data_IF_877900590690
#
_entry.id   IF_877900590690
#
_cell.length_a   1.000
_cell.length_b   1.000
_cell.length_c   1.000
_cell.angle_alpha   90.00
_cell.angle_beta   90.00
_cell.angle_gamma   90.00
#
_symmetry.space_group_name_H-M   'P 1'
#
loop_
_entity.id
_entity.type
_entity.pdbx_description
1 polymer ?
#
# COMPACT_ATOMS: atom_id res chain seq x y z
N UNK A 1 -10.92 8.23 16.11
CA UNK A 1 -10.07 7.42 15.28
C UNK A 1 -10.82 7.63 13.63
N UNK A 2 -10.25 7.72 12.67
CA UNK A 2 -10.67 7.85 11.32
C UNK A 2 -10.48 6.31 10.64
N UNK A 3 -11.02 5.94 9.30
CA UNK A 3 -10.83 5.33 8.18
C UNK A 3 -11.42 5.64 7.15
N UNK A 4 -10.85 5.62 6.18
CA UNK A 4 -11.43 5.50 5.01
C UNK A 4 -11.59 4.65 3.91
N UNK A 5 -12.34 4.35 3.14
CA UNK A 5 -12.86 3.41 2.33
C UNK A 5 -13.05 3.41 1.02
N UNK A 6 -12.30 2.54 0.22
CA UNK A 6 -12.76 2.85 -1.07
C UNK A 6 -12.96 1.75 -2.06
N UNK A 7 -14.18 1.99 -2.95
CA UNK A 7 -14.21 0.46 -3.51
C UNK A 7 -14.07 1.10 -5.00
N UNK A 8 -14.00 0.09 -6.19
CA UNK A 8 -13.51 0.64 -7.32
C UNK A 8 -12.96 -0.20 -7.84
N UNK A 9 -12.69 -0.41 -9.05
CA UNK A 9 -11.51 -0.81 -9.75
C UNK A 9 -10.26 -1.15 -9.69
N UNK A 10 -9.84 -2.19 -9.23
CA UNK A 10 -7.71 -2.15 -9.18
C UNK A 10 -7.31 -2.50 -10.54
N UNK A 11 -6.29 -2.10 -10.93
CA UNK A 11 -5.50 -2.27 -12.14
C UNK A 11 -4.36 -2.28 -11.75
N UNK A 12 -3.24 -3.71 -12.37
CA UNK A 12 -1.73 -3.27 -11.77
C UNK A 12 -1.43 -1.88 -12.71
N UNK A 13 -0.08 -1.29 -12.04
CA UNK A 13 0.78 -0.02 -11.97
C UNK A 13 1.40 -0.35 -13.58
N UNK A 14 2.11 -0.12 -14.16
CA UNK A 14 2.99 -0.21 -15.14
C UNK A 14 4.51 -0.50 -14.45
N UNK A 15 5.49 -1.74 -15.40
CA UNK A 15 6.51 -1.54 -14.67
C UNK A 15 7.72 -0.68 -14.11
N UNK A 16 7.28 0.73 -15.64
CA UNK A 16 7.86 1.53 -15.28
C UNK A 16 7.65 2.48 -14.24
N UNK A 17 6.48 2.47 -14.19
CA UNK A 17 5.48 3.25 -12.68
C UNK A 17 6.14 2.40 -11.34
N UNK A 18 5.72 1.25 -11.04
CA UNK A 18 6.42 0.41 -10.02
C UNK A 18 7.98 0.68 -9.80
N UNK A 19 8.66 1.27 -10.99
CA UNK A 19 10.11 0.94 -10.83
C UNK A 19 10.50 2.12 -10.08
N UNK A 20 10.10 3.24 -10.76
CA UNK A 20 10.18 4.71 -10.28
C UNK A 20 9.46 5.23 -9.04
N UNK A 21 8.37 4.42 -8.49
CA UNK A 21 8.13 4.25 -7.15
C UNK A 21 9.10 3.49 -6.04
N UNK A 22 9.13 2.67 -6.82
CA UNK A 22 10.50 1.52 -6.10
C UNK A 22 11.76 2.31 -5.44
N UNK A 23 12.06 3.11 -6.83
CA UNK A 23 13.73 3.86 -6.66
C UNK A 23 13.57 4.87 -5.31
N UNK A 24 12.09 5.45 -5.32
CA UNK A 24 11.73 6.97 -4.54
C UNK A 24 12.06 6.42 -2.85
N UNK A 25 11.68 4.68 -2.69
CA UNK A 25 11.88 4.19 -1.46
C UNK A 25 13.33 4.43 -0.79
N UNK A 26 13.49 4.42 0.81
CA UNK A 26 14.63 4.66 1.40
C UNK A 26 15.33 2.84 1.02
N UNK A 27 16.40 3.04 1.42
CA UNK A 27 17.09 1.67 0.86
C UNK A 27 17.04 0.47 1.62
N UNK A 28 16.62 0.88 3.17
CA UNK A 28 16.09 -0.10 4.04
C UNK A 28 14.87 -0.95 3.51
N UNK A 29 14.46 -0.19 2.93
CA UNK A 29 12.83 -0.67 2.18
C UNK A 29 12.69 -1.11 1.30
N UNK A 30 13.92 -0.70 0.48
CA UNK A 30 13.97 -1.73 -0.88
C UNK A 30 14.86 -2.81 0.05
N UNK A 31 16.13 -2.95 0.29
CA UNK A 31 16.35 -4.69 1.05
C UNK A 31 15.24 -5.01 1.00
N UNK A 32 14.29 -4.90 2.69
CA UNK A 32 12.89 -5.55 3.12
C UNK A 32 12.54 -5.96 2.39
N UNK A 33 12.21 -5.60 0.83
CA UNK A 33 11.48 -6.29 -0.08
C UNK A 33 11.96 -7.07 -0.27
N UNK A 34 13.00 -7.88 -1.09
CA UNK A 34 14.24 -8.36 -1.45
C UNK A 34 14.06 -9.55 0.09
N UNK A 35 14.33 -8.88 1.11
CA UNK A 35 14.36 -10.12 2.43
C UNK A 35 13.13 -10.63 3.18
N UNK A 36 11.68 -10.14 2.78
CA UNK A 36 10.93 -10.50 3.05
C UNK A 36 10.10 -11.10 2.39
N UNK A 37 9.05 -12.19 2.35
CA UNK A 37 8.29 -12.82 1.37
C UNK A 37 7.21 -12.44 2.22
N UNK A 38 6.50 -11.36 2.12
CA UNK A 38 5.51 -11.09 2.36
C UNK A 38 4.24 -11.98 3.08
N UNK A 39 3.63 -11.86 4.23
CA UNK A 39 2.56 -12.57 4.83
C UNK A 39 2.58 -14.19 4.55
N UNK A 40 4.18 -15.06 4.56
CA UNK A 40 4.70 -16.13 4.47
C UNK A 40 4.75 -16.39 6.07
N UNK A 41 4.79 -17.50 6.41
CA UNK A 41 5.12 -17.79 8.21
C UNK A 41 6.51 -17.61 8.37
N UNK A 42 6.69 -16.85 9.16
CA UNK A 42 8.52 -16.42 9.95
C UNK A 42 8.36 -17.46 10.30
N UNK A 43 9.42 -18.49 11.01
CA UNK A 43 9.90 -19.60 12.01
C UNK A 43 10.22 -18.51 13.14
N UNK A 44 11.20 -17.91 12.91
CA UNK A 44 12.08 -16.80 13.74
C UNK A 44 12.27 -15.31 13.15
N UNK A 45 12.09 -14.63 14.67
CA UNK A 45 12.51 -13.09 14.02
C UNK A 45 14.10 -13.17 13.71
N UNK A 46 14.85 -13.92 13.96
CA UNK A 46 16.37 -14.10 13.66
C UNK A 46 16.54 -14.03 12.10
N UNK A 47 15.39 -15.05 11.54
CA UNK A 47 15.74 -15.37 10.06
C UNK A 47 15.35 -14.20 8.75
N UNK A 48 14.44 -12.98 9.60
CA UNK A 48 14.16 -11.76 8.77
C UNK A 48 15.92 -10.93 8.84
N UNK A 49 16.30 -11.25 9.81
CA UNK A 49 17.68 -9.94 10.17
C UNK A 49 18.76 -10.89 9.28
N UNK A 50 18.44 -11.90 8.99
CA UNK A 50 20.02 -12.56 8.84
C UNK A 50 19.66 -12.52 7.32
N UNK A 51 18.34 -12.90 6.75
CA UNK A 51 17.96 -12.15 5.30
C UNK A 51 18.31 -10.93 4.75
N UNK A 52 18.05 -10.25 5.58
CA UNK A 52 18.08 -8.48 5.49
C UNK A 52 20.03 -8.34 5.37
N UNK A 53 20.56 -8.59 6.08
CA UNK A 53 22.24 -8.79 6.11
C UNK A 53 22.49 -9.28 4.89
N UNK A 54 22.04 -10.36 4.22
CA UNK A 54 22.40 -11.58 3.06
C UNK A 54 22.17 -10.62 1.65
N UNK A 55 20.75 -9.52 1.72
CA UNK A 55 20.75 -8.81 0.84
C UNK A 55 21.11 -7.64 1.00
N UNK A 56 21.55 -7.13 2.04
CA UNK A 56 22.76 -5.66 2.04
C UNK A 56 23.81 -6.02 1.51
N UNK A 57 24.33 -7.37 1.80
CA UNK A 57 25.78 -7.90 0.87
C UNK A 57 25.61 -8.08 -0.43
N UNK A 58 24.28 -8.30 -0.79
CA UNK A 58 24.21 -8.74 -2.22
C UNK A 58 23.89 -7.09 -3.20
N UNK A 59 23.55 -6.07 -2.83
CA UNK A 59 23.31 -4.99 -3.44
C UNK A 59 23.91 -4.07 -1.93
N UNK A 60 25.41 -3.84 -2.43
CA UNK A 60 25.60 -2.73 -1.23
C UNK A 60 25.75 -1.97 -2.23
N UNK A 61 25.47 -1.17 -3.33
CA UNK A 61 25.08 0.00 -3.68
C UNK A 61 23.96 0.59 -3.58
N UNK A 62 23.50 1.23 -2.68
CA UNK A 62 22.34 2.05 -2.19
C UNK A 62 21.24 2.53 -3.35
N UNK A 63 22.32 3.50 -4.08
CA UNK A 63 21.46 3.99 -5.83
C UNK A 63 20.91 2.46 -6.71
N UNK A 64 21.76 1.42 -6.20
CA UNK A 64 21.42 0.50 -7.73
C UNK A 64 20.81 -0.70 -6.98
N UNK A 65 19.42 -0.76 -6.32
CA UNK A 65 19.29 -2.02 -5.67
C UNK A 65 17.88 -2.28 -6.70
N UNK A 66 17.98 -3.02 -7.32
CA UNK A 66 16.61 -3.70 -8.65
C UNK A 66 15.34 -3.70 -7.75
N UNK A 67 14.51 -3.46 -8.42
CA UNK A 67 12.84 -3.84 -8.12
C UNK A 67 12.99 -6.22 -8.58
N UNK A 68 12.05 -6.22 -7.17
CA UNK A 68 11.91 -7.40 -7.32
C UNK A 68 10.95 -7.86 -8.51
N UNK A 69 11.01 -8.75 -9.36
CA UNK A 69 9.57 -8.77 -10.15
C UNK A 69 8.18 -9.07 -9.75
N UNK A 70 8.19 -9.69 -8.24
CA UNK A 70 6.95 -10.21 -7.46
C UNK A 70 6.59 -8.26 -6.78
N UNK A 71 7.17 -7.58 -6.49
CA UNK A 71 7.23 -6.15 -6.14
C UNK A 71 6.34 -5.48 -7.26
N UNK A 72 5.17 -5.64 -7.00
CA UNK A 72 4.45 -4.17 -7.65
C UNK A 72 3.38 -3.37 -7.10
N UNK A 73 2.82 -2.29 -7.41
CA UNK A 73 1.49 -1.74 -7.54
C UNK A 73 0.31 -1.89 -8.27
N UNK A 74 -1.03 -1.55 -6.95
CA UNK A 74 -1.85 -1.12 -7.95
C UNK A 74 -2.72 -0.07 -7.71
N UNK A 75 -3.26 0.25 -8.66
CA UNK A 75 -4.51 1.57 -9.03
C UNK A 75 -5.77 1.19 -8.29
N UNK A 76 -6.36 1.98 -8.03
CA UNK A 76 -7.87 1.87 -7.65
C UNK A 76 -8.57 2.93 -8.48
N UNK A 77 -9.52 2.52 -9.61
CA UNK A 77 -10.32 3.84 -9.94
C UNK A 77 -11.39 3.74 -9.25
N UNK A 78 -11.80 4.87 -8.55
CA UNK A 78 -12.77 4.37 -7.75
C UNK A 78 -13.76 4.93 -8.09
N UNK A 79 -15.07 3.87 -7.57
CA UNK A 79 -16.58 4.45 -8.00
C UNK A 79 -17.20 4.91 -6.38
N UNK A 80 -16.96 4.67 -5.24
CA UNK A 80 -17.66 5.30 -3.82
C UNK A 80 -15.94 5.26 -2.85
N UNK A 81 -16.24 6.63 -2.48
CA UNK A 81 -15.22 6.77 -0.84
C UNK A 81 -16.08 7.26 -0.13
N UNK A 82 -16.20 6.21 0.98
CA UNK A 82 -16.64 6.76 2.78
C UNK A 82 -15.00 7.20 3.05
N UNK A 83 -15.90 8.30 3.94
CA UNK A 83 -14.60 8.65 5.21
C UNK A 83 -15.74 8.62 6.53
N UNK A 84 -15.32 7.71 7.27
CA UNK A 84 -15.70 7.61 8.53
C UNK A 84 -14.74 8.27 9.86
N UNK A 85 -15.53 8.35 10.81
CA UNK A 85 -14.95 9.39 11.65
C UNK A 85 -15.75 9.19 13.05
N UNK A 86 -15.01 8.02 13.66
CA UNK A 86 -15.38 8.02 15.52
C UNK A 86 -16.36 9.09 16.39
N UNK A 87 -17.45 8.86 16.68
CA UNK A 87 -18.12 9.73 16.98
C UNK A 87 -18.41 9.33 18.43
N UNK A 88 -18.61 9.93 19.45
CA UNK A 88 -19.41 9.57 21.51
C UNK A 88 -20.17 9.14 20.81
N UNK A 89 -20.63 7.72 21.88
CA UNK A 89 -22.16 6.80 22.13
C UNK A 89 -21.86 5.99 20.79
N UNK A 90 -20.99 5.95 19.78
CA UNK A 90 -21.06 5.34 18.59
C UNK A 90 -21.98 5.88 17.28
N UNK A 91 -22.13 7.39 18.03
CA UNK A 91 -23.04 7.75 16.53
C UNK A 91 -21.98 8.80 15.46
N UNK A 92 -21.46 7.81 14.97
CA UNK A 92 -19.99 7.78 13.64
C UNK A 92 -20.61 8.95 12.94
N UNK A 93 -19.66 9.84 12.15
CA UNK A 93 -20.11 10.54 11.50
C UNK A 93 -19.25 9.63 9.82
N UNK A 94 -20.47 9.70 8.92
CA UNK A 94 -19.87 8.80 8.32
C UNK A 94 -20.43 9.79 6.72
N UNK A 95 -19.59 10.03 5.85
CA UNK A 95 -19.87 10.87 4.31
C UNK A 95 -19.33 9.58 3.18
N UNK A 96 -19.50 9.83 2.56
CA UNK A 96 -19.74 8.89 1.48
C UNK A 96 -19.81 9.45 0.05
N UNK A 97 -18.78 9.46 -0.80
CA UNK A 97 -19.16 9.84 -2.21
C UNK A 97 -19.03 9.40 -3.63
N UNK A 98 -20.26 9.02 -4.07
CA UNK A 98 -20.50 7.91 -5.03
C UNK A 98 -20.22 8.72 -6.57
N UNK A 99 -19.12 7.88 -7.34
CA UNK A 99 -18.52 8.48 -8.54
C UNK A 99 -20.10 8.36 -9.34
N UNK A 100 -20.41 9.55 -10.36
CA UNK A 100 -21.43 9.77 -11.45
C UNK A 100 -20.60 9.94 -12.62
N UNK A 101 -21.19 10.06 -14.25
CA UNK A 101 -20.67 10.14 -15.01
C UNK A 101 -19.24 11.14 -15.28
N UNK A 102 -19.50 12.80 -14.81
CA UNK A 102 -18.84 13.87 -14.66
C UNK A 102 -18.88 14.28 -13.65
N UNK A 103 -19.54 13.74 -12.32
CA UNK A 103 -19.08 14.27 -10.92
C UNK A 103 -19.32 13.16 -9.72
N UNK A 104 -19.26 14.26 -8.64
CA UNK A 104 -19.48 13.07 -7.44
C UNK A 104 -20.75 13.43 -6.80
N UNK A 105 -21.48 12.79 -6.45
CA UNK A 105 -23.28 12.83 -5.53
C UNK A 105 -22.23 12.49 -4.12
N UNK A 106 -22.03 13.40 -2.78
CA UNK A 106 -22.06 13.73 -1.78
C UNK A 106 -23.61 12.95 -0.59
N UNK A 107 -23.16 11.75 0.11
CA UNK A 107 -24.41 11.61 0.85
C UNK A 107 -23.93 11.09 2.28
N UNK A 108 -24.97 11.19 3.33
CA UNK A 108 -24.34 11.28 4.86
C UNK A 108 -25.02 9.63 4.67
N UNK A 109 -24.71 9.21 5.45
CA UNK A 109 -24.94 7.66 6.08
C UNK A 109 -25.01 7.63 7.31
N UNK A 110 -26.49 6.80 7.62
CA UNK A 110 -26.38 6.48 9.69
C UNK A 110 -25.25 6.11 10.37
N UNK A 111 -25.15 5.89 11.34
CA UNK A 111 -23.75 5.19 11.41
C UNK A 111 -24.38 3.55 12.05
#
# INVERSE_FOLDING_TARGET
QRQIRVIGIASKVSKKEADEYYKSRAYGSRIGAWASQQSSILKKRDDLYKSIKEFKKKFPNQKKVPRPEYWSGWRIKPKEIEFWLDGQNRIHERLKYIKKTKSWKKVLLSP
#
